data_IF_023374873658
#
_entry.id   IF_023374873658
#
_cell.length_a   1.000
_cell.length_b   1.000
_cell.length_c   1.000
_cell.angle_alpha   90.00
_cell.angle_beta   90.00
_cell.angle_gamma   90.00
#
_symmetry.space_group_name_H-M   'P 1'
#
loop_
_entity.id
_entity.type
_entity.pdbx_description
1 polymer ?
#
# COMPACT_ATOMS: atom_id res chain seq x y z
N UNK A 1 -6.17 5.75 3.19
CA UNK A 1 -4.42 6.00 3.18
C UNK A 1 -3.95 4.71 4.20
N UNK A 2 -2.60 5.03 3.17
CA UNK A 2 -1.23 3.99 3.67
C UNK A 2 -0.21 5.24 3.78
N UNK A 3 0.88 3.87 3.96
CA UNK A 3 2.04 4.82 3.34
C UNK A 3 3.63 3.46 2.71
N UNK A 4 4.58 4.03 1.90
CA UNK A 4 5.74 3.20 1.53
C UNK A 4 6.52 3.94 2.09
N UNK A 5 7.90 2.98 2.76
CA UNK A 5 9.25 3.49 3.20
C UNK A 5 10.20 2.76 2.49
N UNK A 6 11.37 3.09 2.19
CA UNK A 6 12.63 2.30 1.69
C UNK A 6 13.41 2.04 2.69
N UNK A 7 13.91 0.66 3.04
CA UNK A 7 14.72 0.18 4.19
C UNK A 7 15.77 1.30 4.13
N UNK A 8 16.73 1.54 3.07
CA UNK A 8 17.77 2.67 2.75
C UNK A 8 17.59 3.82 3.02
N UNK A 9 16.35 4.44 3.61
CA UNK A 9 15.69 5.51 3.80
C UNK A 9 15.97 6.21 2.55
N UNK A 10 16.29 5.91 1.26
CA UNK A 10 15.89 6.59 -0.08
C UNK A 10 14.27 7.39 0.39
N UNK A 11 14.26 8.03 -1.04
CA UNK A 11 13.13 9.05 -0.94
C UNK A 11 11.72 7.32 -1.49
N UNK A 12 10.71 7.57 -0.99
CA UNK A 12 9.80 6.80 -2.13
C UNK A 12 9.16 6.87 -2.87
N UNK A 13 9.25 8.44 -3.75
CA UNK A 13 8.80 9.09 -4.22
C UNK A 13 8.70 8.52 -5.54
N UNK A 14 7.35 8.59 -6.35
CA UNK A 14 7.25 7.52 -7.43
C UNK A 14 6.87 6.17 -7.46
N UNK A 15 7.25 5.76 -5.84
CA UNK A 15 6.55 4.71 -5.59
C UNK A 15 5.18 4.10 -6.60
N UNK A 16 5.11 2.80 -7.05
CA UNK A 16 3.52 2.75 -7.67
C UNK A 16 3.12 1.98 -6.40
N UNK A 17 1.34 2.18 -6.28
CA UNK A 17 0.89 1.72 -5.03
C UNK A 17 -0.09 0.74 -6.34
N UNK A 18 -0.36 -0.57 -6.13
CA UNK A 18 -1.66 -1.04 -6.55
C UNK A 18 -2.21 -1.78 -5.62
N UNK A 19 -3.65 -1.11 -5.38
CA UNK A 19 -4.60 -2.05 -4.42
C UNK A 19 -5.52 -3.16 -5.21
N UNK A 20 -5.85 -4.37 -5.14
CA UNK A 20 -6.75 -5.00 -5.24
C UNK A 20 -7.64 -5.61 -4.18
N UNK A 21 -8.41 -5.93 -4.83
CA UNK A 21 -9.82 -6.74 -4.01
C UNK A 21 -9.07 -8.20 -3.82
N UNK A 22 -8.85 -8.16 -2.24
CA UNK A 22 -8.27 -9.82 -1.82
C UNK A 22 -8.77 -11.06 -2.51
N UNK A 23 -7.95 -11.95 -2.83
CA UNK A 23 -8.75 -13.26 -3.66
C UNK A 23 -9.24 -13.07 -4.61
N UNK A 24 -9.09 -11.67 -5.44
CA UNK A 24 -9.06 -11.44 -6.40
C UNK A 24 -8.34 -11.21 -7.65
N UNK A 25 -7.66 -11.38 -9.20
CA UNK A 25 -6.96 -10.30 -9.59
C UNK A 25 -7.76 -8.85 -10.04
N UNK A 26 -8.87 -8.80 -9.63
CA UNK A 26 -9.48 -6.65 -10.13
C UNK A 26 -8.26 -6.01 -9.15
N UNK A 27 -7.94 -5.11 -10.58
CA UNK A 27 -7.68 -3.63 -9.13
C UNK A 27 -8.48 -2.78 -9.36
N UNK A 28 -8.64 -2.45 -7.85
CA UNK A 28 -9.79 -1.68 -7.41
C UNK A 28 -8.62 -0.28 -7.90
N UNK A 29 -7.74 0.20 -7.31
CA UNK A 29 -7.11 1.51 -7.75
C UNK A 29 -5.55 1.27 -7.86
N UNK A 30 -4.89 2.16 -8.85
CA UNK A 30 -3.85 2.32 -9.19
C UNK A 30 -3.07 4.13 -9.01
N UNK A 31 -2.19 4.05 -8.23
CA UNK A 31 -1.64 5.13 -7.34
C UNK A 31 -0.19 5.33 -7.49
N UNK A 32 0.25 6.44 -7.13
CA UNK A 32 2.06 6.79 -7.27
C UNK A 32 2.21 7.28 -5.68
N UNK A 33 2.85 7.01 -4.74
CA UNK A 33 3.04 7.28 -3.38
C UNK A 33 3.84 8.87 -3.88
N UNK A 34 3.68 9.95 -2.75
CA UNK A 34 3.97 11.22 -2.83
C UNK A 34 5.61 11.17 -2.32
N UNK A 35 6.70 12.30 -2.05
CA UNK A 35 7.80 12.50 -1.87
C UNK A 35 7.54 11.48 -0.27
N UNK A 36 6.83 11.95 0.49
CA UNK A 36 6.96 11.23 1.95
C UNK A 36 6.59 10.21 1.97
N UNK A 37 6.54 9.11 0.65
CA UNK A 37 5.78 8.03 0.90
C UNK A 37 4.31 7.71 1.20
N UNK A 38 3.46 8.63 1.21
CA UNK A 38 2.26 8.84 1.44
C UNK A 38 1.35 8.19 0.61
N UNK A 39 -0.16 7.63 0.35
CA UNK A 39 -0.86 7.68 -0.71
C UNK A 39 -2.02 7.53 0.20
N UNK A 40 -2.95 7.96 -0.52
CA UNK A 40 -4.39 7.94 -0.26
C UNK A 40 -5.61 7.35 -1.45
N UNK A 41 -6.31 6.21 -1.16
CA UNK A 41 -7.94 5.95 -1.66
C UNK A 41 -9.05 6.20 -1.07
N UNK A 42 -10.06 6.44 -1.68
CA UNK A 42 -11.52 6.34 -1.48
C UNK A 42 -11.49 4.75 -1.53
N UNK A 43 -11.42 3.96 -0.43
CA UNK A 43 -11.97 1.95 -0.50
C UNK A 43 -13.32 2.12 0.12
N UNK A 44 -13.89 0.84 -0.34
CA UNK A 44 -15.00 0.37 0.21
C UNK A 44 -14.85 -0.23 1.74
N UNK A 45 -15.52 0.13 2.83
CA UNK A 45 -15.42 -0.82 4.28
C UNK A 45 -15.70 -1.85 4.25
N UNK A 46 -16.54 -2.70 3.37
CA UNK A 46 -16.55 -3.90 3.55
C UNK A 46 -15.77 -5.09 2.73
N UNK A 47 -14.79 -4.94 1.81
CA UNK A 47 -14.15 -5.33 1.18
C UNK A 47 -12.62 -5.29 2.10
N UNK A 48 -12.41 -6.60 1.52
CA UNK A 48 -10.54 -6.90 1.94
C UNK A 48 -9.57 -6.42 0.87
N UNK A 49 -8.58 -5.68 0.91
CA UNK A 49 -7.82 -5.49 0.16
C UNK A 49 -6.47 -5.93 -0.07
N UNK A 50 -5.38 -6.37 -0.96
CA UNK A 50 -4.40 -6.24 -1.22
C UNK A 50 -3.81 -5.11 -1.50
N UNK A 51 -2.68 -4.21 -1.02
CA UNK A 51 -2.25 -3.40 -1.36
C UNK A 51 -0.34 -3.93 -1.54
N UNK A 52 0.63 -3.81 -3.26
CA UNK A 52 1.48 -3.80 -4.09
C UNK A 52 2.06 -2.65 -4.07
N UNK A 53 2.73 -2.28 -3.74
CA UNK A 53 4.13 -1.35 -3.74
C UNK A 53 5.13 -2.03 -4.42
N UNK A 54 5.48 -1.20 -5.22
CA UNK A 54 6.97 -1.41 -6.71
C UNK A 54 7.30 0.26 -6.92
N UNK A 55 8.99 -0.39 -7.02
CA UNK A 55 9.92 0.95 -6.90
C UNK A 55 10.91 0.23 -8.37
N UNK A 56 11.00 1.01 -9.05
CA UNK A 56 12.29 0.66 -9.50
C UNK A 56 13.52 0.66 -8.89
N UNK A 57 14.68 -0.44 -9.02
CA UNK A 57 15.62 -1.13 -8.14
C UNK A 57 15.05 -1.51 -6.42
N UNK A 58 14.12 -1.56 -6.19
CA UNK A 58 13.55 -2.61 -5.11
C UNK A 58 12.64 -3.61 -5.31
N UNK A 59 13.10 -4.22 -4.43
CA UNK A 59 11.61 -5.68 -4.11
C UNK A 59 10.57 -5.29 -4.16
N UNK A 60 9.43 -5.63 -5.09
CA UNK A 60 8.20 -5.47 -5.06
C UNK A 60 7.47 -6.04 -3.59
N UNK A 61 6.74 -5.49 -2.95
CA UNK A 61 6.09 -6.16 -1.72
C UNK A 61 4.60 -6.21 -1.93
N UNK A 62 3.81 -7.08 -1.31
CA UNK A 62 2.58 -6.93 -0.79
C UNK A 62 2.02 -7.39 0.48
N UNK A 63 1.29 -6.06 0.95
CA UNK A 63 0.68 -6.44 1.97
C UNK A 63 -0.76 -6.33 2.04
N UNK A 64 -1.41 -7.72 2.65
CA UNK A 64 -2.77 -8.19 2.39
C UNK A 64 -3.24 -9.13 3.37
N UNK A 65 -4.91 -10.08 3.65
CA UNK A 65 -5.16 -8.33 3.68
C UNK A 65 -5.48 -7.60 4.38
N UNK A 66 -6.05 -6.51 4.10
CA UNK A 66 -6.14 -5.38 4.69
C UNK A 66 -7.24 -4.93 4.40
N UNK A 67 -8.23 -4.46 5.67
CA UNK A 67 -9.60 -3.92 6.26
C UNK A 67 -9.83 -2.33 5.39
N UNK A 68 -10.40 -1.74 5.25
CA UNK A 68 -10.82 -0.21 4.89
C UNK A 68 -11.49 0.23 6.21
N UNK A 69 -10.70 1.11 7.03
CA UNK A 69 -11.88 2.01 7.77
C UNK A 69 -12.32 3.52 6.99
N UNK A 70 -13.29 3.08 6.84
CA UNK A 70 -13.98 4.21 6.28
C UNK A 70 -13.92 5.47 7.48
N UNK A 71 -14.50 5.18 8.48
CA UNK A 71 -14.71 6.18 9.24
C UNK A 71 -12.98 6.99 10.31
N UNK A 72 -12.01 6.20 9.73
CA UNK A 72 -10.43 6.73 9.71
C UNK A 72 -9.98 7.21 8.38
N UNK A 73 -10.47 6.94 7.55
CA UNK A 73 -10.28 7.01 5.69
C UNK A 73 -8.55 6.32 5.34
N UNK A 74 -8.54 5.06 5.84
CA UNK A 74 -7.65 4.13 6.05
C UNK A 74 -7.56 2.73 5.81
N UNK A 75 -6.11 2.35 5.69
CA UNK A 75 -6.26 0.77 5.58
C UNK A 75 -5.54 0.01 7.30
N UNK A 76 -6.07 -0.63 7.27
CA UNK A 76 -5.83 -1.34 8.84
C UNK A 76 -5.44 -3.31 8.28
N UNK A 77 -4.69 -3.87 9.40
CA UNK A 77 -4.07 -5.00 9.28
C UNK A 77 -5.04 -6.17 10.08
N UNK A 78 -4.89 -6.90 10.39
CA UNK A 78 -5.37 -7.61 10.95
C UNK A 78 -5.45 -7.38 12.68
N UNK A 79 -3.95 -6.26 13.09
CA UNK A 79 -4.38 -5.72 14.50
C UNK A 79 -5.17 -4.29 14.41
N UNK A 80 -5.56 -4.13 13.57
CA UNK A 80 -6.34 -2.36 13.69
C UNK A 80 -5.46 -1.06 13.34
N UNK A 81 -3.78 -1.74 12.93
CA UNK A 81 -2.99 -0.72 12.72
C UNK A 81 -2.64 -0.06 11.20
N UNK A 82 -2.19 1.11 10.97
CA UNK A 82 -2.24 1.49 9.69
C UNK A 82 -0.78 0.73 9.30
N UNK A 83 -0.87 -0.03 7.71
CA UNK A 83 -0.22 -0.48 7.27
C UNK A 83 1.15 0.84 6.72
N UNK A 84 2.33 0.29 6.57
CA UNK A 84 4.22 0.62 6.30
C UNK A 84 4.67 -0.79 5.25
N UNK A 85 4.09 0.16 4.28
CA UNK A 85 5.01 -0.73 3.26
C UNK A 85 6.71 -0.72 3.44
N UNK A 86 7.53 -1.61 3.30
CA UNK A 86 8.79 -1.48 3.56
C UNK A 86 9.31 -2.37 2.58
N UNK A 87 9.93 -1.38 1.22
CA UNK A 87 10.62 -1.61 0.17
C UNK A 87 12.51 -1.91 0.68
N UNK A 88 12.67 -3.11 0.30
CA UNK A 88 14.35 -3.69 0.41
C UNK A 88 14.42 -3.53 -1.37
N UNK A 89 16.02 -3.08 -1.12
CA UNK A 89 16.79 -3.12 -2.96
C UNK A 89 16.22 -4.04 -3.05
N UNK A 90 16.44 -4.32 -4.62
CA UNK A 90 16.26 -5.85 -5.15
C UNK A 90 17.82 -6.25 -5.35
N UNK A 91 18.04 -7.41 -4.94
CA UNK A 91 19.53 -7.95 -5.32
C UNK A 91 19.86 -7.71 -6.26
#
# INVERSE_FOLDING_TARGET
>A
TGAVRLADNASPAGARVLVRISGTQLTFAQLVADADGAFSVAAAADEAYDVLATLEGYAPLALGPLVYDAEQDRFEDEQGERPILVLTPAP
#
